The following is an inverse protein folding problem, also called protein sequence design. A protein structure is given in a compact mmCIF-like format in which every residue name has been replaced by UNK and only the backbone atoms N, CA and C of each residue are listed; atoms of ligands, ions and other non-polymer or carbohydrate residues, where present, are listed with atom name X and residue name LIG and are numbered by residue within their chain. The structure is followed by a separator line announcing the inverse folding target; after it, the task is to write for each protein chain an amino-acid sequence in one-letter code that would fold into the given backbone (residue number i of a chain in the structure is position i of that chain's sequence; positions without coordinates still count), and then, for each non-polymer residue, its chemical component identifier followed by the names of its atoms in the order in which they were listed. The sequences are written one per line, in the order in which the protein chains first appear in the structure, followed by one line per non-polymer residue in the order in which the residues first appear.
data_IF_831710487700
#
_entry.id   IF_831710487700
#
_cell.length_a   1.000
_cell.length_b   1.000
_cell.length_c   1.000
_cell.angle_alpha   90.00
_cell.angle_beta   90.00
_cell.angle_gamma   90.00
#
_symmetry.space_group_name_H-M   'P 1'
#
loop_
_entity.id
_entity.type
_entity.pdbx_description
1 polymer ?
#
# COMPACT_ATOMS: atom_id res chain seq x y z
N UNK A 1 -23.51 37.65 -2.25
CA UNK A 1 -24.10 36.51 -1.43
C UNK A 1 -24.93 36.76 -0.85
N UNK A 2 -26.36 35.42 -1.49
CA UNK A 2 -27.30 34.96 -1.03
C UNK A 2 -27.71 34.76 0.36
N UNK A 3 -27.98 35.84 1.09
CA UNK A 3 -28.39 36.08 2.55
C UNK A 3 -29.72 34.56 3.15
N UNK A 4 -30.35 34.15 1.63
CA UNK A 4 -30.88 32.51 2.31
C UNK A 4 -29.85 31.33 2.30
N UNK A 5 -28.59 31.79 1.11
CA UNK A 5 -27.74 30.17 1.80
C UNK A 5 -26.86 30.91 2.69
N UNK A 6 -26.60 31.23 3.53
CA UNK A 6 -25.79 31.83 4.66
C UNK A 6 -26.40 31.60 6.21
N UNK A 7 -27.81 31.49 6.06
CA UNK A 7 -28.79 31.23 6.46
C UNK A 7 -29.04 29.84 6.34
N UNK A 8 -29.16 29.20 5.92
CA UNK A 8 -28.91 27.24 5.40
C UNK A 8 -27.79 27.09 5.81
N UNK A 9 -26.56 27.89 5.75
CA UNK A 9 -25.45 27.17 5.93
C UNK A 9 -25.14 27.24 7.74
N UNK A 10 -25.75 27.99 8.24
CA UNK A 10 -25.57 28.55 9.77
C UNK A 10 -26.20 27.59 9.94
N UNK A 11 -27.80 27.27 9.76
CA UNK A 11 -28.85 26.22 10.11
C UNK A 11 -28.55 24.73 10.23
N UNK A 12 -27.69 24.27 9.38
CA UNK A 12 -26.90 22.65 9.24
C UNK A 12 -25.75 22.72 10.28
N UNK A 13 -24.85 24.00 9.93
CA UNK A 13 -24.10 23.80 11.30
C UNK A 13 -24.50 23.60 12.59
N UNK A 14 -25.26 24.33 12.95
CA UNK A 14 -26.22 24.16 14.04
C UNK A 14 -26.57 23.21 14.32
N UNK A 15 -27.27 22.69 13.47
CA UNK A 15 -28.17 21.11 13.24
C UNK A 15 -27.36 19.89 13.51
N UNK A 16 -25.66 20.11 12.99
CA UNK A 16 -25.39 18.96 13.14
C UNK A 16 -24.62 19.00 14.06
N UNK A 17 -24.10 20.00 15.08
CA UNK A 17 -23.12 20.37 16.22
C UNK A 17 -24.21 20.05 17.43
N UNK A 18 -25.99 20.55 17.28
CA UNK A 18 -26.88 19.85 18.04
C UNK A 18 -26.56 18.21 18.41
N UNK A 19 -27.17 17.60 17.20
CA UNK A 19 -27.42 16.47 16.74
C UNK A 19 -26.13 15.28 17.36
N UNK A 20 -24.85 16.12 17.02
CA UNK A 20 -23.72 15.32 16.93
C UNK A 20 -23.27 15.26 18.56
N UNK A 21 -23.45 16.63 19.41
CA UNK A 21 -23.57 16.66 20.99
C UNK A 21 -24.36 15.83 21.71
N UNK A 22 -25.68 15.71 21.28
CA UNK A 22 -26.74 14.92 21.59
C UNK A 22 -26.18 13.62 21.52
N UNK A 23 -25.68 13.27 20.15
CA UNK A 23 -25.33 11.76 19.80
C UNK A 23 -24.32 10.97 21.16
N UNK A 24 -23.60 11.75 20.94
CA UNK A 24 -21.93 11.19 21.70
C UNK A 24 -22.04 11.51 22.73
N UNK A 25 -22.72 12.37 23.47
CA UNK A 25 -23.37 12.80 24.69
C UNK A 25 -24.01 11.51 25.19
N UNK A 26 -25.04 11.59 24.64
CA UNK A 26 -26.31 10.20 25.00
C UNK A 26 -25.18 8.90 25.19
N UNK A 27 -23.43 8.29 24.22
CA UNK A 27 -23.83 7.22 24.01
C UNK A 27 -22.69 7.35 25.30
N UNK A 28 -22.09 8.43 25.70
CA UNK A 28 -21.30 8.28 26.84
C UNK A 28 -21.90 8.40 27.92
N UNK A 29 -23.11 9.08 28.03
CA UNK A 29 -23.96 9.28 29.33
C UNK A 29 -24.44 7.74 29.62
N UNK A 30 -25.18 7.08 28.25
CA UNK A 30 -25.34 5.79 28.74
C UNK A 30 -24.20 4.31 28.95
N UNK A 31 -23.15 5.23 28.48
CA UNK A 31 -21.80 4.40 28.95
C UNK A 31 -21.60 4.80 30.50
N UNK A 32 -21.95 5.20 30.79
CA UNK A 32 -21.34 5.96 32.85
C UNK A 32 -22.74 5.56 33.67
N UNK A 33 -24.18 5.59 32.93
CA UNK A 33 -24.82 5.02 33.48
C UNK A 33 -25.85 3.93 33.64
N UNK A 34 -25.17 3.25 32.13
CA UNK A 34 -25.52 1.85 31.95
C UNK A 34 -25.58 0.95 33.21
N UNK A 35 -24.81 0.21 33.66
CA UNK A 35 -24.38 0.01 34.80
C UNK A 35 -25.55 0.25 36.03
N UNK A 36 -25.87 1.19 35.97
CA UNK A 36 -27.02 1.66 37.66
C UNK A 36 -28.26 1.58 36.97
N UNK A 37 -28.73 1.53 35.72
CA UNK A 37 -30.06 1.64 34.63
C UNK A 37 -30.54 0.34 34.86
N UNK A 38 -29.37 -0.57 35.01
CA UNK A 38 -29.58 -1.88 34.58
C UNK A 38 -29.98 -3.01 35.31
N UNK A 39 -29.77 -2.67 37.11
CA UNK A 39 -29.87 -3.25 37.80
C UNK A 39 -31.50 -3.43 38.00
N UNK A 40 -32.24 -3.48 36.98
CA UNK A 40 -34.04 -3.70 37.10
C UNK A 40 -35.13 -4.06 36.27
N UNK A 41 -34.07 -4.49 35.30
CA UNK A 41 -34.74 -5.49 33.81
C UNK A 41 -33.27 -6.07 33.50
N UNK A 42 -33.82 -7.18 32.85
CA UNK A 42 -33.32 -8.30 31.70
C UNK A 42 -32.14 -8.68 32.22
N UNK A 43 -32.51 -10.55 32.40
CA UNK A 43 -31.53 -11.01 32.03
C UNK A 43 -30.34 -10.79 30.98
N UNK A 44 -28.85 -10.68 31.42
CA UNK A 44 -28.29 -10.15 30.26
C UNK A 44 -28.21 -11.09 29.13
N UNK A 45 -28.50 -10.62 28.11
CA UNK A 45 -28.06 -11.08 26.88
C UNK A 45 -27.01 -11.65 27.01
N UNK A 46 -26.32 -12.67 27.13
CA UNK A 46 -25.12 -12.73 26.48
C UNK A 46 -24.33 -12.70 25.52
N UNK A 47 -22.97 -11.98 25.64
CA UNK A 47 -22.41 -10.91 24.67
C UNK A 47 -22.68 -12.05 23.45
N UNK A 48 -23.46 -11.80 22.31
CA UNK A 48 -23.38 -12.15 21.31
C UNK A 48 -21.97 -12.76 20.76
N UNK A 49 -21.75 -13.82 19.80
CA UNK A 49 -20.43 -14.42 19.58
C UNK A 49 -19.37 -13.10 18.88
N UNK A 50 -18.14 -13.18 19.71
CA UNK A 50 -17.61 -12.16 19.61
C UNK A 50 -16.98 -12.82 18.38
N UNK A 51 -17.31 -12.10 16.74
CA UNK A 51 -16.87 -12.21 15.47
C UNK A 51 -15.72 -11.99 15.55
N UNK A 52 -14.40 -12.36 15.30
CA UNK A 52 -13.28 -12.24 15.20
C UNK A 52 -12.83 -11.97 13.73
N UNK A 53 -12.94 -11.28 13.38
CA UNK A 53 -12.74 -9.78 11.98
C UNK A 53 -11.60 -10.60 11.40
N UNK A 54 -10.47 -11.14 11.82
CA UNK A 54 -9.42 -12.30 10.83
C UNK A 54 -9.50 -13.29 11.16
N UNK A 55 -10.88 -13.91 11.39
CA UNK A 55 -11.14 -15.25 11.03
C UNK A 55 -11.09 -15.77 9.59
N UNK A 56 -10.65 -17.15 9.05
CA UNK A 56 -10.43 -17.27 8.20
C UNK A 56 -12.01 -17.14 7.55
N UNK A 57 -12.57 -16.81 5.84
CA UNK A 57 -13.33 -16.99 5.08
C UNK A 57 -13.23 -17.68 3.94
N UNK A 58 -14.19 -18.28 3.76
CA UNK A 58 -14.08 -19.27 2.46
C UNK A 58 -14.09 -18.23 1.41
N UNK A 59 -12.85 -18.55 0.47
CA UNK A 59 -12.76 -17.66 -1.00
C UNK A 59 -13.76 -18.24 -1.77
N UNK A 60 -14.38 -17.32 -2.60
CA UNK A 60 -15.29 -17.29 -3.94
C UNK A 60 -14.73 -18.38 -4.69
N UNK A 61 -13.40 -18.49 -4.95
CA UNK A 61 -13.07 -19.65 -5.90
C UNK A 61 -11.73 -19.91 -5.76
N UNK A 62 -11.43 -21.57 -6.08
CA UNK A 62 -10.69 -22.39 -5.37
C UNK A 62 -9.51 -21.77 -5.48
N UNK A 63 -8.76 -21.19 -4.51
CA UNK A 63 -7.46 -20.96 -4.55
C UNK A 63 -6.13 -21.64 -4.92
N UNK A 64 -5.57 -21.07 -6.17
CA UNK A 64 -4.13 -21.51 -6.68
C UNK A 64 -2.81 -21.21 -5.83
N UNK A 65 -3.06 -20.03 -5.11
CA UNK A 65 -1.70 -19.12 -4.34
C UNK A 65 -2.27 -19.51 -2.66
N UNK A 66 -1.34 -19.58 -1.71
CA UNK A 66 -1.48 -18.94 -0.54
C UNK A 66 -0.90 -18.76 0.08
N UNK A 67 0.15 -18.08 -0.35
CA UNK A 67 0.69 -16.49 -0.21
C UNK A 67 1.10 -15.82 -1.07
N UNK A 68 1.33 -14.59 -1.18
CA UNK A 68 1.55 -13.61 -1.82
C UNK A 68 2.60 -12.84 -1.32
N UNK A 69 3.26 -12.88 -2.24
CA UNK A 69 4.81 -11.72 -1.68
C UNK A 69 5.13 -10.82 -2.70
N UNK A 70 4.58 -9.23 -2.70
CA UNK A 70 4.91 -8.43 -3.16
C UNK A 70 5.97 -7.56 -3.02
N UNK A 71 6.98 -7.64 -4.14
CA UNK A 71 8.19 -7.11 -4.00
C UNK A 71 8.00 -5.64 -4.74
N UNK A 72 8.58 -4.51 -4.22
CA UNK A 72 8.45 -3.31 -4.60
C UNK A 72 9.95 -2.95 -4.95
N UNK A 73 10.09 -2.26 -5.78
CA UNK A 73 11.95 -1.25 -5.95
C UNK A 73 11.39 0.29 -5.99
N UNK A 74 11.21 0.64 -4.52
CA UNK A 74 10.74 2.04 -4.36
C UNK A 74 12.14 2.62 -5.09
N UNK A 75 11.25 3.73 -5.99
CA UNK A 75 12.33 5.36 -6.71
C UNK A 75 12.12 4.48 -8.23
N UNK A 76 11.47 3.31 -8.70
CA UNK A 76 10.94 2.97 -9.57
C UNK A 76 12.20 3.13 -10.94
N UNK A 77 13.48 2.29 -10.34
CA UNK A 77 14.48 1.92 -11.67
C UNK A 77 13.80 1.57 -12.63
N UNK A 78 14.39 2.43 -14.19
CA UNK A 78 13.80 2.50 -15.09
C UNK A 78 13.46 1.08 -15.83
N UNK A 79 12.54 0.97 -16.45
CA UNK A 79 12.17 -0.94 -17.03
C UNK A 79 13.32 -0.54 -18.39
N UNK A 80 13.79 0.05 -18.73
CA UNK A 80 14.70 0.10 -20.24
C UNK A 80 16.21 -0.10 -19.63
N UNK A 81 16.42 -0.56 -18.37
CA UNK A 81 17.26 -0.98 -18.00
C UNK A 81 17.09 -2.28 -17.50
N UNK A 82 16.20 -3.19 -17.05
CA UNK A 82 16.39 -3.77 -16.83
C UNK A 82 15.08 -4.82 -18.06
N UNK A 83 14.17 -4.50 -17.92
CA UNK A 83 13.41 -5.89 -19.22
C UNK A 83 12.76 -5.48 -20.30
N UNK A 84 13.26 -4.10 -20.70
CA UNK A 84 12.50 -3.74 -21.60
C UNK A 84 13.36 -3.21 -22.64
N UNK A 85 14.37 -4.13 -23.69
CA UNK A 85 15.09 -4.10 -24.48
C UNK A 85 14.62 -3.53 -25.79
N UNK A 86 15.38 -1.72 -26.04
CA UNK A 86 15.08 -0.99 -26.97
C UNK A 86 16.45 -1.08 -27.60
N UNK A 87 17.06 -1.23 -28.43
CA UNK A 87 18.15 -1.37 -29.33
C UNK A 87 18.32 -0.06 -30.20
N UNK A 88 16.84 0.41 -30.74
CA UNK A 88 17.22 1.70 -31.35
C UNK A 88 17.33 2.86 -31.18
N UNK A 89 17.13 2.71 -29.58
CA UNK A 89 17.03 3.76 -28.45
C UNK A 89 18.65 3.97 -28.50
N UNK A 90 19.12 2.37 -28.47
CA UNK A 90 20.83 2.68 -27.50
C UNK A 90 21.41 3.32 -28.68
N UNK A 91 21.01 2.88 -30.61
CA UNK A 91 21.42 3.56 -31.41
C UNK A 91 21.36 5.43 -31.60
N UNK A 92 20.47 5.61 -30.98
CA UNK A 92 19.68 6.98 -30.69
C UNK A 92 20.45 7.58 -29.78
N UNK A 93 21.33 7.07 -28.93
CA UNK A 93 21.64 7.79 -27.47
C UNK A 93 22.71 8.97 -27.92
N UNK A 94 22.28 10.41 -26.98
CA UNK A 94 23.10 12.13 -27.51
C UNK A 94 22.19 12.35 -28.44
N UNK A 95 21.19 11.49 -29.65
CA UNK A 95 20.67 12.20 -30.40
C UNK A 95 19.37 13.22 -29.57
N UNK A 96 19.37 14.75 -30.25
CA UNK A 96 17.90 15.45 -29.96
C UNK A 96 16.67 14.38 -30.19
N UNK A 97 15.45 14.30 -28.81
CA UNK A 97 14.51 13.85 -29.36
C UNK A 97 14.00 14.69 -30.47
N UNK A 98 13.08 13.66 -31.43
CA UNK A 98 12.15 14.30 -32.31
C UNK A 98 10.97 15.15 -31.72
N UNK A 99 10.74 16.10 -32.34
CA UNK A 99 9.74 17.44 -32.00
C UNK A 99 8.05 16.10 -32.35
N UNK A 100 8.04 15.17 -33.12
CA UNK A 100 7.12 14.17 -32.80
C UNK A 100 6.69 13.82 -31.42
N UNK A 101 7.45 13.55 -30.92
CA UNK A 101 7.92 12.69 -29.81
C UNK A 101 7.13 14.19 -28.31
N UNK A 102 7.68 15.09 -28.60
CA UNK A 102 7.27 16.05 -27.62
C UNK A 102 6.13 16.84 -27.75
N UNK A 103 5.63 16.87 -28.95
CA UNK A 103 4.48 18.03 -29.32
C UNK A 103 3.11 17.73 -28.26
N UNK A 104 2.63 18.64 -28.32
CA UNK A 104 1.48 18.42 -26.85
C UNK A 104 2.36 18.01 -25.66
N UNK A 105 3.13 17.48 -25.19
CA UNK A 105 3.67 17.03 -24.20
C UNK A 105 4.40 17.93 -23.54
N UNK A 106 4.36 18.60 -22.02
CA UNK A 106 5.20 19.30 -20.60
C UNK A 106 5.83 18.26 -19.98
N UNK A 107 7.04 18.64 -19.99
CA UNK A 107 8.00 18.06 -19.11
C UNK A 107 8.31 18.62 -17.68
N UNK A 108 7.68 17.96 -16.34
CA UNK A 108 7.70 18.55 -15.25
C UNK A 108 9.08 19.15 -14.46
N UNK A 109 10.42 17.99 -15.11
CA UNK A 109 11.68 18.44 -14.53
C UNK A 109 12.76 18.84 -15.98
N UNK A 110 12.46 18.81 -17.09
CA UNK A 110 13.23 19.26 -18.18
C UNK A 110 12.80 20.74 -18.87
N UNK A 111 14.09 21.46 -19.42
CA UNK A 111 13.81 22.54 -19.85
C UNK A 111 14.48 22.30 -21.29
N UNK A 112 14.09 22.50 -22.63
CA UNK A 112 14.79 22.73 -23.60
C UNK A 112 14.62 21.40 -24.37
N UNK A 113 14.73 21.16 -25.46
CA UNK A 113 14.78 19.63 -26.19
C UNK A 113 15.64 18.53 -25.62
N UNK A 114 14.95 17.57 -24.78
CA UNK A 114 15.55 16.46 -24.33
C UNK A 114 16.75 15.53 -25.34
N UNK A 115 17.69 15.11 -24.68
CA UNK A 115 18.26 13.65 -25.94
C UNK A 115 17.53 12.70 -25.56
N UNK A 116 17.64 11.68 -26.18
CA UNK A 116 17.78 10.36 -26.20
C UNK A 116 18.76 9.94 -25.68
N UNK A 117 18.08 8.74 -24.61
CA UNK A 117 19.31 8.12 -23.97
C UNK A 117 18.57 6.32 -23.70
N UNK A 118 19.50 5.97 -24.56
CA UNK A 118 19.46 4.34 -24.41
C UNK A 118 19.71 3.39 -23.50
N UNK A 119 19.70 2.39 -23.01
CA UNK A 119 20.38 1.93 -22.11
C UNK A 119 21.89 1.14 -21.83
N UNK A 120 22.83 1.79 -20.90
CA UNK A 120 23.85 1.28 -20.71
C UNK A 120 23.90 -0.35 -20.49
N UNK A 121 23.25 -0.60 -20.16
CA UNK A 121 23.10 -2.07 -19.73
C UNK A 121 24.03 -3.24 -21.08
N UNK A 122 23.94 -4.59 -20.84
CA UNK A 122 24.07 -5.63 -21.28
C UNK A 122 22.69 -6.65 -21.45
N UNK A 123 22.66 -6.87 -22.53
CA UNK A 123 21.35 -7.38 -22.63
C UNK A 123 21.38 -9.30 -23.32
N UNK A 124 20.69 -9.97 -22.74
CA UNK A 124 20.60 -11.15 -23.22
C UNK A 124 18.97 -11.82 -23.42
N UNK A 125 18.87 -13.03 -23.92
CA UNK A 125 17.84 -13.67 -23.76
C UNK A 125 17.82 -14.56 -22.66
N UNK A 126 16.88 -15.10 -22.05
CA UNK A 126 16.91 -16.00 -21.18
C UNK A 126 15.60 -16.35 -21.31
N UNK A 127 15.66 -17.99 -20.26
CA UNK A 127 14.99 -18.99 -20.43
C UNK A 127 14.62 -19.55 -21.71
N UNK A 128 13.60 -20.36 -21.60
CA UNK A 128 12.27 -21.35 -23.01
C UNK A 128 11.96 -20.26 -24.00
N UNK A 129 11.27 -19.00 -23.49
CA UNK A 129 10.50 -18.06 -23.88
C UNK A 129 11.80 -17.04 -24.65
N UNK A 130 12.59 -17.05 -24.32
CA UNK A 130 13.19 -16.03 -24.61
C UNK A 130 13.51 -14.52 -24.43
N UNK A 131 13.30 -14.23 -23.01
CA UNK A 131 12.74 -13.06 -21.98
C UNK A 131 13.72 -12.21 -22.36
N UNK A 132 14.20 -11.20 -22.99
CA UNK A 132 15.07 -10.24 -22.69
C UNK A 132 15.10 -9.53 -21.19
N UNK A 133 16.41 -9.60 -20.87
CA UNK A 133 16.95 -9.21 -19.52
C UNK A 133 18.39 -8.51 -19.22
N UNK A 134 19.04 -7.46 -18.80
CA UNK A 134 19.67 -7.07 -18.92
C UNK A 134 20.39 -7.27 -17.42
N UNK A 135 21.72 -7.44 -17.64
CA UNK A 135 22.85 -8.00 -16.17
C UNK A 135 22.73 -7.01 -14.88
N UNK A 136 21.55 -5.86 -14.88
CA UNK A 136 21.27 -5.69 -13.31
C UNK A 136 20.20 -6.44 -12.98
N UNK A 137 20.00 -7.68 -13.41
CA UNK A 137 18.96 -8.66 -12.69
C UNK A 137 19.31 -9.87 -12.94
N UNK A 138 20.48 -10.57 -12.64
CA UNK A 138 21.22 -11.68 -13.52
C UNK A 138 20.53 -13.25 -12.09
N UNK A 139 20.25 -12.42 -11.01
CA UNK A 139 19.65 -13.40 -10.05
C UNK A 139 18.34 -14.41 -10.88
N UNK A 140 17.40 -13.55 -11.55
CA UNK A 140 16.04 -13.71 -12.27
C UNK A 140 16.13 -14.07 -13.57
N UNK A 141 17.66 -13.85 -14.20
CA UNK A 141 17.92 -14.99 -15.47
C UNK A 141 17.67 -16.55 -14.87
N UNK A 142 17.60 -16.88 -13.99
CA UNK A 142 17.52 -18.11 -13.34
C UNK A 142 16.15 -19.08 -13.26
N UNK A 143 15.36 -18.47 -13.47
CA UNK A 143 14.07 -18.39 -13.11
C UNK A 143 13.09 -17.75 -14.00
N UNK A 144 13.83 -17.21 -15.59
CA UNK A 144 13.17 -16.54 -16.47
C UNK A 144 11.71 -16.97 -17.03
N UNK A 145 11.62 -18.77 -16.89
CA UNK A 145 10.52 -19.63 -17.50
C UNK A 145 9.24 -19.45 -16.56
N UNK A 146 9.60 -19.10 -15.19
CA UNK A 146 8.55 -18.50 -14.28
C UNK A 146 8.17 -17.49 -14.07
N UNK A 147 8.61 -16.65 -14.87
CA UNK A 147 8.39 -15.33 -14.49
C UNK A 147 7.49 -14.57 -16.31
N UNK A 148 6.06 -14.08 -16.01
CA UNK A 148 5.48 -13.67 -16.39
C UNK A 148 5.71 -11.63 -16.90
N UNK A 149 6.06 -11.09 -17.92
CA UNK A 149 6.55 -10.06 -17.70
C UNK A 149 5.35 -9.38 -18.61
N UNK A 150 4.53 -8.01 -17.98
CA UNK A 150 3.67 -7.22 -18.09
C UNK A 150 4.36 -6.11 -18.85
N UNK A 151 4.49 -5.77 -20.13
CA UNK A 151 4.85 -5.03 -20.81
C UNK A 151 4.13 -3.06 -21.20
N UNK A 152 2.84 -3.88 -21.18
CA UNK A 152 1.59 -2.57 -21.40
C UNK A 152 1.42 -2.22 -19.86
N UNK A 153 1.83 -2.09 -18.93
CA UNK A 153 1.42 -1.55 -17.31
C UNK A 153 1.93 -0.38 -17.90
N UNK A 154 1.37 0.84 -17.63
CA UNK A 154 1.60 2.58 -17.29
C UNK A 154 0.72 3.21 -17.03
N UNK A 155 1.00 4.15 -16.22
CA UNK A 155 0.24 5.20 -15.45
C UNK A 155 0.33 6.59 -15.95
N UNK A 156 -0.74 7.55 -15.60
CA UNK A 156 -0.72 9.03 -15.70
C UNK A 156 0.18 9.72 -14.70
N UNK A 157 0.26 8.52 -13.63
CA UNK A 157 0.95 9.77 -12.11
C UNK A 157 2.40 9.71 -12.96
N UNK A 158 2.89 10.94 -12.70
CA UNK A 158 4.44 11.32 -13.10
C UNK A 158 5.40 11.42 -12.00
N UNK A 159 4.53 11.26 -11.02
CA UNK A 159 5.17 11.60 -9.58
C UNK A 159 5.19 10.06 -8.79
N UNK A 160 6.48 9.75 -7.87
CA UNK A 160 6.57 8.72 -7.38
C UNK A 160 5.28 8.57 -6.35
N UNK A 161 5.12 9.45 -5.15
CA UNK A 161 4.60 9.28 -4.24
C UNK A 161 2.40 8.62 -4.76
N UNK A 162 1.95 9.83 -5.82
CA UNK A 162 1.01 9.08 -6.13
C UNK A 162 1.14 7.62 -6.97
N UNK A 163 1.93 7.78 -7.88
CA UNK A 163 2.08 6.62 -8.42
C UNK A 163 2.18 5.64 -7.54
N UNK A 164 3.07 5.34 -6.69
CA UNK A 164 3.34 4.16 -5.09
C UNK A 164 2.07 4.00 -4.74
N UNK A 165 1.00 5.16 -4.50
CA UNK A 165 -0.39 4.98 -3.76
C UNK A 165 -1.19 4.26 -4.98
N UNK A 166 -1.02 4.35 -5.92
CA UNK A 166 -1.94 3.53 -7.02
C UNK A 166 -1.70 2.79 -7.64
N UNK A 167 -0.04 2.27 -7.37
CA UNK A 167 -0.33 1.05 -7.53
C UNK A 167 -0.70 -0.09 -6.11
N UNK A 168 -0.74 0.24 -5.33
CA UNK A 168 -0.86 0.27 -3.48
C UNK A 168 -2.33 -0.29 -3.37
N UNK A 169 -3.26 0.47 -3.57
CA UNK A 169 -4.56 1.14 -3.06
C UNK A 169 -5.75 1.24 -4.11
N UNK A 170 -5.08 1.53 -5.43
CA UNK A 170 -5.82 1.59 -6.42
C UNK A 170 -6.13 3.28 -6.84
N UNK A 171 -5.81 3.91 -6.04
CA UNK A 171 -6.12 4.97 -6.23
C UNK A 171 -4.27 6.45 -5.83
N UNK A 172 -4.19 7.36 -6.61
CA UNK A 172 -3.15 7.88 -6.26
C UNK A 172 -3.40 9.00 -5.46
N UNK A 173 -4.69 8.95 -4.84
CA UNK A 173 -5.02 9.43 -2.98
C UNK A 173 -5.21 8.59 -2.33
N UNK A 174 -4.30 9.37 -0.91
CA UNK A 174 -4.58 8.29 0.35
C UNK A 174 -5.62 8.16 0.97
N UNK A 175 -6.40 7.32 1.33
CA UNK A 175 -6.88 6.88 2.56
C UNK A 175 -7.92 5.13 1.91
N UNK A 176 -7.31 5.15 1.42
CA UNK A 176 -8.19 3.41 0.30
C UNK A 176 -7.10 2.73 0.96
N UNK A 177 -7.66 1.73 1.35
CA UNK A 177 -6.96 0.27 2.16
C UNK A 177 -5.90 -0.45 0.85
N UNK A 178 -4.93 -0.62 1.35
CA UNK A 178 -3.76 -1.05 0.72
C UNK A 178 -4.49 -2.68 0.18
N UNK A 179 -3.66 -3.08 -0.98
CA UNK A 179 -3.96 -4.69 -1.85
C UNK A 179 -3.80 -5.82 -0.41
N UNK A 180 -2.82 -5.15 0.75
CA UNK A 180 -2.80 -6.35 1.63
C UNK A 180 -3.47 -5.95 2.91
N UNK A 181 -4.23 -5.03 3.00
CA UNK A 181 -5.43 -4.68 3.69
C UNK A 181 -6.36 -5.37 3.18
N UNK A 182 -6.92 -5.24 1.85
CA UNK A 182 -8.00 -5.93 1.33
C UNK A 182 -7.57 -7.55 1.52
N UNK A 183 -6.96 -8.03 0.75
CA UNK A 183 -6.66 -9.26 1.30
C UNK A 183 -7.01 -10.07 2.40
N UNK A 184 -6.54 -9.81 3.41
CA UNK A 184 -6.78 -10.12 4.93
C UNK A 184 -8.07 -9.24 5.00
N UNK A 185 -9.10 -8.00 4.81
CA UNK A 185 -10.20 -8.09 5.02
C UNK A 185 -11.16 -9.11 4.26
N UNK A 186 -10.35 -9.68 3.05
CA UNK A 186 -11.65 -10.12 2.27
C UNK A 186 -11.07 -12.03 2.90
N UNK A 187 -10.33 -12.60 3.07
CA UNK A 187 -10.36 -13.77 3.42
C UNK A 187 -9.53 -14.39 4.88
N UNK A 188 -9.20 -13.33 5.79
CA UNK A 188 -8.92 -13.22 7.13
C UNK A 188 -6.83 -13.87 7.63
N UNK A 189 -6.89 -14.70 8.07
CA UNK A 189 -5.60 -14.97 8.74
C UNK A 189 -6.08 -16.44 8.56
N UNK A 190 -4.37 -17.02 8.03
CA UNK A 190 -4.69 -19.06 8.97
C UNK A 190 -3.60 -18.91 9.71
N UNK A 191 -3.36 -17.73 10.55
CA UNK A 191 -2.35 -17.64 11.85
C UNK A 191 -3.17 -16.49 12.58
N UNK A 192 -3.26 -16.99 14.27
CA UNK A 192 -3.45 -16.54 15.17
C UNK A 192 -2.92 -15.42 16.16
N UNK A 193 -1.59 -16.11 16.19
CA UNK A 193 -0.39 -15.07 16.45
C UNK A 193 0.49 -14.62 15.52
N UNK A 194 0.06 -14.13 14.04
CA UNK A 194 1.07 -13.78 13.36
C UNK A 194 0.08 -12.23 12.75
N UNK A 195 0.53 -11.28 12.43
CA UNK A 195 0.05 -10.85 11.38
C UNK A 195 -0.71 -11.29 9.94
N UNK A 196 -1.37 -11.18 9.53
CA UNK A 196 -1.66 -11.77 8.08
C UNK A 196 -1.12 -10.83 6.99
N UNK A 197 -0.86 -9.33 7.37
CA UNK A 197 -0.08 -8.55 6.41
C UNK A 197 1.01 -8.08 7.06
N UNK A 198 2.19 -8.40 6.57
CA UNK A 198 3.43 -7.92 6.90
C UNK A 198 3.95 -6.75 6.22
N UNK A 199 4.72 -5.82 6.35
CA UNK A 199 5.72 -5.32 5.37
C UNK A 199 6.89 -5.30 5.80
N UNK A 200 7.36 -5.29 4.92
CA UNK A 200 9.17 -5.54 5.31
C UNK A 200 9.73 -4.23 4.65
N UNK A 201 10.54 -2.92 5.31
CA UNK A 201 11.18 -2.19 4.99
C UNK A 201 12.53 -2.42 4.68
N UNK A 202 13.31 -2.37 3.50
CA UNK A 202 14.62 -2.81 3.19
C UNK A 202 15.57 -1.22 3.79
N UNK A 203 16.23 -1.55 3.95
CA UNK A 203 17.48 0.07 3.73
C UNK A 203 16.87 1.48 4.25
N UNK A 204 15.36 0.98 5.48
CA UNK A 204 15.26 2.22 6.14
C UNK A 204 14.80 3.48 5.52
N UNK A 205 14.42 3.12 4.18
CA UNK A 205 13.90 4.35 3.08
C UNK A 205 12.15 3.63 2.86
N UNK A 206 11.40 4.75 3.63
CA UNK A 206 10.02 4.31 3.44
C UNK A 206 9.80 4.34 1.98
N UNK A 207 8.29 4.12 1.02
CA UNK A 207 7.92 4.51 -0.05
C UNK A 207 7.57 5.89 0.06
N UNK A 208 7.65 6.31 -0.80
CA UNK A 208 7.14 7.93 -1.24
C UNK A 208 5.94 7.99 -0.93
N UNK A 209 4.91 7.26 -0.76
CA UNK A 209 3.75 7.35 -0.30
C UNK A 209 3.36 7.57 1.26
N UNK A 210 4.95 6.74 1.64
CA UNK A 210 4.48 6.96 3.32
C UNK A 210 3.72 5.25 3.56
N UNK A 211 3.83 5.22 4.72
CA UNK A 211 2.66 4.72 5.58
C UNK A 211 1.36 4.24 4.87
N UNK A 212 0.73 5.34 3.96
CA UNK A 212 -0.66 5.29 3.20
C UNK A 212 -0.47 4.01 2.29
N UNK A 213 1.05 3.85 1.80
CA UNK A 213 1.03 2.74 0.66
C UNK A 213 0.39 1.21 1.39
N UNK A 214 0.37 1.02 2.45
CA UNK A 214 0.53 -0.16 3.54
C UNK A 214 -0.88 -0.41 4.47
N UNK A 215 -1.47 0.87 4.22
CA UNK A 215 -2.68 1.27 5.51
C UNK A 215 -3.84 0.76 5.32
N UNK A 216 -4.46 0.25 6.27
CA UNK A 216 -6.00 -0.18 6.33
C UNK A 216 -6.75 0.81 5.56
N UNK A 217 -7.18 2.27 5.53
CA UNK A 217 -7.60 3.16 4.82
C UNK A 217 -8.88 3.19 5.34
N UNK A 218 -10.19 3.35 5.08
CA UNK A 218 -11.23 2.95 5.64
C UNK A 218 -11.89 2.05 6.16
N UNK A 219 -10.76 1.35 5.69
CA UNK A 219 -10.92 -0.39 6.92
C UNK A 219 -10.84 -0.35 8.21
N UNK A 220 -11.22 -1.33 8.86
CA UNK A 220 -10.83 -1.45 10.53
C UNK A 220 -8.80 -1.34 10.63
N UNK A 221 -8.46 -0.62 11.67
CA UNK A 221 -6.90 -1.04 11.72
C UNK A 221 -6.45 -1.98 11.84
N UNK A 222 -7.64 -3.18 12.44
CA UNK A 222 -6.79 -4.44 12.46
C UNK A 222 -6.44 -5.13 10.98
N UNK A 223 -6.70 -4.45 9.74
CA UNK A 223 -6.21 -5.07 8.51
C UNK A 223 -4.77 -4.50 8.29
N UNK A 224 -4.46 -3.20 9.05
CA UNK A 224 -3.56 -2.98 8.46
C UNK A 224 -1.92 -3.31 8.54
N UNK A 225 -1.44 -2.97 7.73
CA UNK A 225 -0.20 -3.99 7.30
C UNK A 225 1.04 -3.37 8.67
N UNK A 226 1.44 -4.50 8.92
CA UNK A 226 1.97 -4.18 10.20
C UNK A 226 3.57 -4.29 9.42
N UNK A 227 4.36 -3.42 10.14
CA UNK A 227 5.56 -2.90 9.45
C UNK A 227 7.06 -3.81 10.79
N UNK A 228 7.50 -4.48 9.98
CA UNK A 228 8.35 -5.12 10.44
C UNK A 228 9.46 -4.20 10.07
N UNK A 229 11.20 -4.78 10.94
CA UNK A 229 12.30 -3.85 10.53
C UNK A 229 13.29 -4.87 10.38
N UNK A 230 14.14 -5.34 9.74
CA UNK A 230 15.27 -6.05 9.99
C UNK A 230 16.46 -5.08 10.95
N UNK A 231 17.03 -5.69 12.19
CA UNK A 231 17.89 -5.13 12.78
C UNK A 231 18.98 -4.72 11.94
N UNK A 232 19.62 -3.70 12.77
CA UNK A 232 20.49 -3.22 11.88
C UNK A 232 21.36 -4.01 11.79
N UNK A 233 22.48 -3.76 10.64
CA UNK A 233 23.88 -4.79 10.62
C UNK A 233 24.98 -4.47 11.56
N UNK A 234 25.20 -5.13 12.74
CA UNK A 234 26.32 -4.80 13.84
C UNK A 234 25.09 -5.50 15.16
N UNK A 235 24.19 -5.73 15.29
CA UNK A 235 23.51 -6.07 16.62
C UNK A 235 24.41 -7.83 16.54
N UNK A 236 25.01 -7.80 17.36
CA UNK A 236 25.70 -9.32 17.80
C UNK A 236 24.65 -10.15 18.42
N UNK A 237 23.67 -10.68 18.36
CA UNK A 237 22.98 -11.96 18.35
C UNK A 237 22.55 -13.11 17.11
N UNK A 238 22.99 -14.25 17.73
CA UNK A 238 22.69 -15.34 16.45
C UNK A 238 21.57 -15.66 15.83
N UNK A 239 20.71 -14.80 15.75
CA UNK A 239 19.00 -14.85 15.05
C UNK A 239 19.07 -13.73 14.40
N UNK A 240 18.63 -13.71 13.19
CA UNK A 240 17.99 -12.07 12.94
C UNK A 240 16.74 -12.05 13.05
N UNK A 241 16.77 -10.94 14.97
CA UNK A 241 15.01 -10.23 15.23
C UNK A 241 14.60 -9.43 14.13
N UNK A 242 13.45 -9.85 14.38
CA UNK A 242 12.24 -8.95 13.15
C UNK A 242 11.48 -8.18 14.00
N UNK A 243 11.96 -6.80 14.54
CA UNK A 243 11.02 -6.08 14.95
C UNK A 243 10.30 -5.28 14.40
N UNK A 244 8.76 -6.14 14.76
CA UNK A 244 7.30 -5.66 14.41
C UNK A 244 6.71 -4.18 15.32
N UNK A 245 6.73 -3.23 14.69
CA UNK A 245 6.06 -1.88 15.02
C UNK A 245 4.65 -1.83 15.04
N UNK A 246 4.18 -2.29 15.80
CA UNK A 246 2.40 -2.44 15.75
C UNK A 246 2.08 -1.02 16.61
N UNK A 247 1.23 0.32 15.74
CA UNK A 247 0.76 1.66 15.70
C UNK A 247 0.10 1.34 16.74
N UNK A 248 -0.04 1.05 18.05
CA UNK A 248 -1.53 1.40 19.10
C UNK A 248 -1.24 2.80 19.34
N UNK A 249 -2.06 3.57 19.20
CA UNK A 249 -1.99 4.73 19.99
C UNK A 249 -2.24 4.64 21.64
N UNK A 250 -1.47 3.94 22.19
CA UNK A 250 -1.14 3.82 23.76
C UNK A 250 -0.10 2.93 23.73
N UNK A 251 1.23 4.11 24.63
CA UNK A 251 1.94 3.86 25.21
C UNK A 251 2.76 3.23 25.48
N UNK A 252 4.05 2.69 24.44
CA UNK A 252 5.43 2.10 25.52
C UNK A 252 4.94 0.30 25.76
N UNK A 253 4.49 -0.29 25.02
CA UNK A 253 4.46 -1.99 24.69
C UNK A 253 5.29 -2.67 23.90
N UNK A 254 6.50 -2.93 24.19
CA UNK A 254 7.43 -3.67 23.50
C UNK A 254 7.19 -5.35 23.49
N UNK A 255 6.10 -5.63 22.16
CA UNK A 255 5.95 -7.15 22.40
C UNK A 255 7.41 -7.95 22.23
N UNK A 256 7.95 -8.53 22.07
CA UNK A 256 8.82 -9.55 21.94
C UNK A 256 8.47 -10.92 21.36
N UNK A 257 8.68 -11.08 20.02
CA UNK A 257 7.96 -12.11 19.74
C UNK A 257 9.35 -13.21 19.18
#
# INVERSE_FOLDING_TARGET
MDPRLERLQLHTRRHFLRHSTAGIGGIALNSLLGPIARGAANEAAAPGPVIDPLALKAPHFTPKAKRVIYLHMTGSPPNLDLFDYKPELAKRTDQECPDQFLEGKTFAFTSGTPKLMGSPREWGQYGSNGIWMSDAVPHLHRVADELCLVHSMHTDQFNHAPAELLVYTGSPISGRPSMGSWVTYGLGSENDDLPGFVVLISSGVQPNGGKNSFGSGFLPSVYQGVQCRAAPPGYRDSAPRVECSCSDGSSGGRSRY
#
